data_IF_066224697564
#
_entry.id   IF_066224697564
#
_cell.length_a   1.000
_cell.length_b   1.000
_cell.length_c   1.000
_cell.angle_alpha   90.00
_cell.angle_beta   90.00
_cell.angle_gamma   90.00
#
_symmetry.space_group_name_H-M   'P 1'
#
loop_
_entity.id
_entity.type
_entity.pdbx_description
1 polymer ?
#
# COMPACT_ATOMS: atom_id res chain seq x y z
N UNK A 1 -33.60 5.00 -36.83
CA UNK A 1 -32.53 5.91 -37.53
C UNK A 1 -31.39 5.52 -38.23
N UNK A 2 -31.34 5.30 -39.11
CA UNK A 2 -30.23 5.07 -39.96
C UNK A 2 -29.19 6.06 -40.83
N UNK A 3 -28.50 6.80 -40.48
CA UNK A 3 -27.52 7.71 -40.89
C UNK A 3 -26.59 6.72 -42.15
N UNK A 4 -27.14 7.11 -43.50
CA UNK A 4 -26.00 7.06 -44.80
C UNK A 4 -24.90 8.18 -45.05
N UNK A 5 -23.83 7.69 -45.38
CA UNK A 5 -23.01 8.61 -46.46
C UNK A 5 -23.00 7.79 -47.52
N UNK A 6 -23.13 8.66 -48.56
CA UNK A 6 -22.51 8.38 -50.13
C UNK A 6 -21.80 9.57 -50.60
N UNK A 7 -20.51 8.96 -50.73
CA UNK A 7 -19.35 9.40 -51.12
C UNK A 7 -18.91 8.54 -52.78
N UNK A 8 -19.54 9.31 -53.78
CA UNK A 8 -19.17 9.51 -54.83
C UNK A 8 -18.24 10.45 -55.36
N UNK A 9 -16.75 9.99 -55.65
CA UNK A 9 -15.44 10.65 -55.61
C UNK A 9 -14.56 9.42 -56.05
N UNK A 10 -14.70 9.11 -57.42
CA UNK A 10 -13.06 8.58 -58.22
C UNK A 10 -12.13 9.70 -57.92
N UNK A 11 -11.38 9.38 -57.43
CA UNK A 11 -9.94 10.24 -57.16
C UNK A 11 -9.01 9.64 -55.62
N UNK A 12 -8.83 8.40 -55.50
CA UNK A 12 -8.32 8.15 -54.38
C UNK A 12 -6.63 6.75 -55.10
N UNK A 13 -5.90 7.62 -55.08
CA UNK A 13 -4.58 6.47 -55.40
C UNK A 13 -4.63 5.22 -54.37
N UNK A 14 -4.46 4.37 -54.70
CA UNK A 14 -4.50 3.03 -53.60
C UNK A 14 -2.73 2.89 -53.28
N UNK A 15 -3.00 3.49 -51.98
CA UNK A 15 -1.44 3.70 -51.67
C UNK A 15 -2.08 2.24 -49.95
N UNK A 16 -1.13 1.07 -50.40
CA UNK A 16 -1.36 -0.15 -49.76
C UNK A 16 -1.16 0.83 -48.05
N UNK A 17 -2.47 0.73 -47.64
CA UNK A 17 -2.11 0.79 -45.94
C UNK A 17 -2.14 -0.57 -45.59
N UNK A 18 -0.40 -0.81 -45.27
CA UNK A 18 -0.44 -1.76 -44.36
C UNK A 18 -0.96 -1.50 -43.06
N UNK A 19 -2.05 -1.86 -42.20
CA UNK A 19 -2.57 -1.79 -41.29
C UNK A 19 -1.63 -1.78 -40.13
N UNK A 20 -1.01 -0.89 -39.58
CA UNK A 20 -0.09 -0.66 -38.40
C UNK A 20 -0.42 -1.74 -37.31
N UNK A 21 0.19 -2.59 -37.03
CA UNK A 21 0.49 -3.83 -36.55
C UNK A 21 0.09 -3.20 -35.03
N UNK A 22 -1.13 -3.47 -34.36
CA UNK A 22 -1.77 -3.04 -33.24
C UNK A 22 -1.00 -3.50 -32.69
N UNK A 23 0.79 -3.19 -31.98
CA UNK A 23 1.72 -3.62 -30.84
C UNK A 23 0.22 -3.64 -29.62
N UNK A 24 -0.33 -4.87 -29.12
CA UNK A 24 -1.25 -4.94 -27.90
C UNK A 24 0.12 -4.21 -26.66
N UNK A 25 -0.12 -3.03 -26.45
CA UNK A 25 0.49 -2.69 -25.23
C UNK A 25 -0.17 -2.91 -23.85
N UNK A 26 0.59 -3.18 -22.94
CA UNK A 26 0.57 -3.61 -21.54
C UNK A 26 -0.53 -2.39 -20.75
N UNK A 27 -1.83 -3.01 -20.64
CA UNK A 27 -2.70 -2.08 -20.16
C UNK A 27 -2.32 -1.79 -18.88
N UNK A 28 -2.03 -0.59 -18.42
CA UNK A 28 -2.22 -0.83 -16.73
C UNK A 28 -3.71 -0.70 -16.18
N UNK A 29 -3.68 -2.61 -16.43
CA UNK A 29 -5.16 -2.56 -15.22
C UNK A 29 -4.61 -3.27 -14.18
N UNK A 30 -5.65 -3.11 -13.28
CA UNK A 30 -5.97 -3.55 -11.49
C UNK A 30 -5.37 -5.51 -12.00
N UNK A 31 -5.09 -5.73 -13.20
CA UNK A 31 -5.51 -6.97 -13.20
C UNK A 31 -3.80 -7.56 -14.08
N UNK A 32 -3.33 -9.04 -13.71
CA UNK A 32 -2.41 -9.15 -14.61
C UNK A 32 -2.37 -9.21 -15.76
N UNK A 33 -1.40 -8.70 -16.93
CA UNK A 33 -1.56 -9.02 -18.62
C UNK A 33 -2.07 -10.46 -18.30
N UNK A 34 -2.69 -11.03 -19.20
CA UNK A 34 -2.64 -12.53 -19.75
C UNK A 34 -1.50 -13.05 -20.23
N UNK A 35 -0.60 -14.19 -19.95
CA UNK A 35 0.63 -14.60 -20.50
C UNK A 35 1.60 -14.14 -20.05
N UNK A 36 1.86 -13.20 -19.13
CA UNK A 36 2.88 -12.61 -18.79
C UNK A 36 2.64 -13.24 -16.99
N UNK A 37 4.25 -13.44 -16.15
CA UNK A 37 4.42 -14.32 -15.28
C UNK A 37 3.68 -13.00 -14.20
N UNK A 38 3.46 -13.18 -12.87
CA UNK A 38 3.52 -12.79 -12.02
C UNK A 38 5.04 -11.99 -11.41
N UNK A 39 4.65 -10.72 -11.31
CA UNK A 39 5.88 -10.23 -10.42
C UNK A 39 6.07 -10.78 -9.09
N UNK A 40 7.58 -11.52 -8.82
CA UNK A 40 8.03 -11.90 -7.62
C UNK A 40 8.06 -10.51 -6.21
N UNK A 41 7.50 -11.02 -5.57
CA UNK A 41 8.56 -9.86 -4.18
C UNK A 41 10.13 -9.69 -4.53
N UNK A 42 9.89 -8.62 -4.03
CA UNK A 42 11.90 -8.19 -4.31
C UNK A 42 11.89 -7.72 -2.74
N UNK A 43 13.17 -7.71 -2.55
CA UNK A 43 13.70 -6.94 -1.00
C UNK A 43 14.22 -6.03 -1.15
N UNK A 44 14.12 -4.94 -0.84
CA UNK A 44 14.89 -3.73 -1.28
C UNK A 44 15.31 -3.00 0.15
N UNK A 45 16.71 -2.61 -0.04
CA UNK A 45 17.05 -2.18 1.26
C UNK A 45 16.91 -0.67 1.48
N UNK A 46 16.99 -0.19 2.58
CA UNK A 46 16.53 1.39 2.92
C UNK A 46 17.78 2.11 2.01
N UNK A 47 19.45 1.92 2.46
CA UNK A 47 19.90 2.62 1.66
C UNK A 47 20.05 2.88 0.37
N UNK A 48 19.53 1.28 -0.35
CA UNK A 48 19.58 1.67 -1.75
C UNK A 48 18.64 2.28 -1.99
N UNK A 49 16.98 2.11 -1.65
CA UNK A 49 16.31 2.90 -1.73
C UNK A 49 16.60 4.86 -1.81
N UNK A 50 16.98 4.83 -0.83
CA UNK A 50 17.54 6.42 0.01
C UNK A 50 18.27 6.93 -1.76
N UNK A 51 19.34 5.88 -1.98
CA UNK A 51 20.42 6.28 -3.10
C UNK A 51 19.46 5.92 -4.32
N UNK A 52 18.16 5.55 -3.83
CA UNK A 52 17.17 5.99 -5.62
C UNK A 52 16.31 7.41 -5.86
N UNK A 53 16.44 8.17 -4.52
CA UNK A 53 16.07 9.46 -4.53
C UNK A 53 16.62 10.39 -5.27
N UNK A 54 15.92 11.47 -5.69
CA UNK A 54 16.34 12.78 -6.32
C UNK A 54 17.31 13.50 -5.51
N UNK A 55 17.86 14.28 -6.03
CA UNK A 55 18.83 15.14 -4.83
C UNK A 55 17.70 16.68 -4.36
N UNK A 56 16.66 16.71 -4.93
CA UNK A 56 15.66 17.60 -4.29
C UNK A 56 14.59 16.93 -4.18
N UNK A 57 13.39 16.82 -3.37
CA UNK A 57 12.00 16.36 -3.25
C UNK A 57 11.16 17.62 -3.04
N UNK A 58 9.98 17.96 -3.44
CA UNK A 58 9.04 18.65 -2.88
C UNK A 58 8.28 18.15 -1.76
N UNK A 59 7.69 18.63 -0.96
CA UNK A 59 6.67 18.01 0.04
C UNK A 59 5.46 18.94 0.52
N UNK A 60 4.46 18.30 0.94
CA UNK A 60 3.36 19.42 1.82
C UNK A 60 3.56 18.26 3.14
N UNK A 61 2.96 18.67 4.25
CA UNK A 61 2.91 18.21 5.66
C UNK A 61 1.42 17.58 5.52
N UNK A 62 1.00 16.36 5.75
CA UNK A 62 -0.30 15.98 5.72
C UNK A 62 -0.91 15.85 7.46
N UNK A 63 -1.75 16.67 7.72
CA UNK A 63 -1.95 16.61 9.11
C UNK A 63 -3.11 15.56 9.82
N UNK A 64 -2.87 15.00 10.36
CA UNK A 64 -3.82 13.84 10.86
C UNK A 64 -3.91 13.64 12.42
N UNK A 65 -4.96 14.01 12.35
CA UNK A 65 -5.61 14.01 13.52
C UNK A 65 -5.72 12.77 14.20
N UNK A 66 -5.11 12.22 15.82
CA UNK A 66 -5.30 11.52 16.21
C UNK A 66 -6.56 11.32 17.25
N UNK A 67 -6.55 10.00 17.62
CA UNK A 67 -7.62 9.76 18.15
C UNK A 67 -7.57 10.54 19.95
N UNK A 68 -6.47 10.92 20.47
CA UNK A 68 -6.09 11.43 21.02
C UNK A 68 -6.82 13.40 21.31
N UNK A 69 -6.97 13.30 19.96
CA UNK A 69 -7.48 14.91 19.53
C UNK A 69 -5.77 15.79 19.11
N UNK A 70 -4.99 14.97 19.48
CA UNK A 70 -3.29 15.65 18.97
C UNK A 70 -3.03 15.27 17.46
N UNK A 71 -2.50 16.36 16.80
CA UNK A 71 -1.90 16.14 15.07
C UNK A 71 -0.93 15.96 15.40
N UNK A 72 -0.84 14.88 14.41
CA UNK A 72 0.69 14.24 14.08
C UNK A 72 0.95 14.52 12.22
N UNK A 73 1.93 15.57 12.17
CA UNK A 73 1.93 15.89 10.66
C UNK A 73 3.56 14.91 10.20
N UNK A 74 2.70 14.67 8.71
CA UNK A 74 3.46 13.75 8.16
C UNK A 74 4.22 14.22 6.95
N UNK A 75 5.25 14.19 6.14
CA UNK A 75 5.86 14.75 4.97
C UNK A 75 4.84 13.58 4.20
N UNK A 76 4.38 14.58 3.00
CA UNK A 76 3.91 14.21 1.87
C UNK A 76 4.62 14.52 0.81
N UNK A 77 5.43 13.56 -0.28
CA UNK A 77 5.71 14.24 -1.82
C UNK A 77 4.04 14.83 -2.05
N UNK A 78 5.17 15.90 -2.77
CA UNK A 78 4.18 16.96 -4.16
C UNK A 78 3.67 15.89 -4.98
N UNK A 79 2.45 15.82 -5.40
CA UNK A 79 2.07 14.92 -6.50
C UNK A 79 2.73 15.59 -7.98
N UNK A 80 2.69 17.05 -7.84
CA UNK A 80 3.52 17.80 -9.39
C UNK A 80 4.51 17.23 -9.44
N UNK A 81 5.37 17.12 -8.02
CA UNK A 81 7.16 16.81 -8.11
C UNK A 81 7.25 15.11 -8.54
N UNK A 82 6.25 14.66 -8.43
CA UNK A 82 6.13 13.33 -8.85
C UNK A 82 5.99 13.18 -10.31
N UNK A 83 5.08 14.28 -10.71
CA UNK A 83 4.82 14.55 -11.97
C UNK A 83 6.04 14.84 -12.81
N UNK A 84 6.48 16.02 -12.54
CA UNK A 84 8.04 16.28 -12.50
C UNK A 84 8.95 15.61 -13.15
N UNK A 85 8.98 14.48 -11.99
CA UNK A 85 9.65 13.45 -12.39
C UNK A 85 9.77 12.19 -13.48
N UNK A 86 8.33 11.98 -13.63
CA UNK A 86 8.29 11.24 -14.61
C UNK A 86 7.95 11.92 -16.09
N UNK A 87 8.12 12.65 -15.65
CA UNK A 87 8.20 14.02 -17.19
C UNK A 87 9.84 13.83 -17.55
N UNK A 88 10.47 13.59 -16.62
CA UNK A 88 11.85 13.83 -17.03
C UNK A 88 13.26 12.58 -17.29
N UNK A 89 11.85 11.24 -16.59
CA UNK A 89 12.22 10.07 -16.65
C UNK A 89 12.01 9.22 -18.23
N UNK A 90 11.20 10.11 -18.99
CA UNK A 90 10.72 9.64 -20.02
C UNK A 90 9.74 8.15 -19.63
N UNK A 91 9.37 7.97 -19.09
CA UNK A 91 8.30 6.75 -18.10
C UNK A 91 6.97 7.28 -19.12
N UNK A 92 6.31 6.13 -20.04
CA UNK A 92 5.32 6.41 -20.90
C UNK A 92 3.96 7.42 -20.65
N UNK A 93 3.92 8.07 -21.44
CA UNK A 93 2.51 9.30 -21.35
C UNK A 93 1.43 8.52 -20.84
N UNK A 94 1.27 7.51 -20.36
CA UNK A 94 0.03 6.65 -19.28
C UNK A 94 0.19 6.55 -17.80
N UNK A 95 1.69 6.92 -17.56
CA UNK A 95 2.08 7.05 -15.87
C UNK A 95 1.71 8.33 -15.65
N UNK A 96 1.86 9.08 -17.00
CA UNK A 96 0.95 10.80 -16.15
C UNK A 96 -0.73 10.96 -16.52
N UNK A 97 -1.04 9.68 -17.32
CA UNK A 97 -2.69 9.74 -17.33
C UNK A 97 -3.24 8.96 -15.91
N UNK A 98 -2.58 8.14 -15.04
CA UNK A 98 -2.99 7.53 -14.03
C UNK A 98 -2.74 8.85 -12.87
N UNK A 99 -2.18 10.18 -12.99
CA UNK A 99 -2.08 11.09 -11.94
C UNK A 99 -3.16 12.26 -12.36
N UNK A 100 -4.20 11.47 -13.02
CA UNK A 100 -5.41 12.45 -13.72
C UNK A 100 -6.69 12.95 -12.48
N UNK A 101 -7.23 13.67 -13.19
CA UNK A 101 -8.56 14.48 -11.97
C UNK A 101 -9.59 13.16 -11.97
N UNK A 102 -9.51 12.41 -12.18
CA UNK A 102 -10.17 10.70 -12.25
C UNK A 102 -9.80 10.32 -10.91
N UNK A 103 -10.61 10.21 -9.67
CA UNK A 103 -10.53 9.60 -8.62
C UNK A 103 -10.67 7.79 -8.57
N UNK A 104 -11.48 7.69 -9.83
CA UNK A 104 -11.45 6.00 -9.72
C UNK A 104 -12.13 5.65 -11.43
N UNK A 105 -11.48 5.35 -12.07
CA UNK A 105 -11.23 4.05 -13.29
C UNK A 105 -11.99 2.71 -12.98
N UNK A 106 -13.13 2.16 -13.54
CA UNK A 106 -13.36 0.67 -13.21
C UNK A 106 -12.07 -0.16 -14.01
N UNK A 107 -11.72 -0.91 -13.41
CA UNK A 107 -10.71 -2.06 -13.52
C UNK A 107 -9.16 -1.81 -14.10
N UNK A 108 -9.16 -0.58 -13.39
CA UNK A 108 -7.77 0.13 -13.44
C UNK A 108 -7.50 0.53 -11.74
N UNK A 109 -6.24 0.14 -11.51
CA UNK A 109 -5.63 0.35 -10.01
C UNK A 109 -4.74 1.72 -10.23
N UNK A 110 -5.32 2.80 -9.55
CA UNK A 110 -4.68 4.09 -9.22
C UNK A 110 -3.53 4.35 -8.35
N UNK A 111 -3.60 2.71 -7.56
CA UNK A 111 -2.65 3.15 -6.19
C UNK A 111 -1.44 3.48 -6.71
N UNK A 112 -0.81 3.67 -5.22
CA UNK A 112 0.80 4.07 -5.68
C UNK A 112 1.17 5.91 -5.96
N UNK A 113 0.73 6.86 -5.94
CA UNK A 113 1.02 8.31 -6.19
C UNK A 113 0.17 8.84 -5.36
N UNK A 114 -1.22 8.61 -4.81
CA UNK A 114 -1.77 9.02 -3.84
C UNK A 114 -1.72 8.69 -2.71
N UNK A 115 -1.67 9.02 -1.26
CA UNK A 115 -2.30 9.15 -0.12
C UNK A 115 -3.49 8.43 0.44
N UNK A 116 -4.15 7.34 0.35
CA UNK A 116 -4.98 6.63 0.48
C UNK A 116 -5.50 6.68 2.57
N UNK A 117 -6.98 6.65 2.61
CA UNK A 117 -7.33 7.11 4.24
C UNK A 117 -7.26 5.36 4.80
N UNK A 118 -7.13 4.66 4.22
CA UNK A 118 -6.18 3.25 4.51
C UNK A 118 -5.08 3.55 5.65
N UNK A 119 -4.13 4.35 4.85
CA UNK A 119 -2.84 4.54 5.05
C UNK A 119 -2.96 5.47 6.82
N UNK A 120 -3.76 6.43 6.44
CA UNK A 120 -4.23 7.24 7.49
C UNK A 120 -4.91 6.24 8.88
N UNK A 121 -5.68 5.61 8.40
CA UNK A 121 -6.08 4.68 9.62
C UNK A 121 -5.04 3.95 9.76
N UNK A 122 -4.01 3.46 9.46
CA UNK A 122 -3.16 2.58 9.97
C UNK A 122 -1.90 3.73 10.64
N UNK A 123 -1.60 4.40 10.43
CA UNK A 123 -0.94 5.77 11.47
C UNK A 123 -1.61 5.97 12.63
N UNK A 124 -3.28 5.99 12.57
CA UNK A 124 -3.29 5.94 14.11
C UNK A 124 -3.67 4.59 14.95
N UNK A 125 -3.69 3.72 14.21
CA UNK A 125 -3.12 2.70 15.17
C UNK A 125 -2.38 2.52 15.79
N UNK A 126 -1.10 2.86 14.54
CA UNK A 126 -0.05 2.85 15.44
C UNK A 126 0.75 3.67 16.22
N UNK A 127 -0.07 4.94 16.59
CA UNK A 127 0.00 6.28 17.80
C UNK A 127 -0.76 5.59 18.49
N UNK A 128 -1.87 5.32 18.66
CA UNK A 128 -2.59 4.46 19.23
C UNK A 128 -1.89 3.13 20.26
N UNK A 129 -1.12 2.79 19.99
CA UNK A 129 -0.39 1.69 20.37
C UNK A 129 0.96 2.14 21.15
N UNK A 130 1.65 3.15 21.38
CA UNK A 130 2.43 3.90 22.11
C UNK A 130 2.24 3.79 23.59
N UNK A 131 3.58 3.38 24.50
CA UNK A 131 3.31 3.33 25.50
C UNK A 131 3.21 4.45 26.35
N UNK A 132 2.49 4.78 27.21
CA UNK A 132 2.58 5.71 28.19
C UNK A 132 3.74 5.88 28.88
N UNK A 133 4.47 6.52 28.86
CA UNK A 133 5.30 7.08 29.71
C UNK A 133 6.90 7.70 29.05
N UNK A 134 7.02 7.47 27.57
CA UNK A 134 8.09 7.95 26.76
C UNK A 134 7.91 9.60 26.75
N UNK A 135 8.63 10.58 28.02
CA UNK A 135 8.90 12.05 27.74
C UNK A 135 9.63 12.50 26.77
N UNK A 136 9.09 13.03 26.06
CA UNK A 136 9.57 13.73 24.72
C UNK A 136 11.22 14.50 25.05
N UNK A 137 12.01 13.84 24.67
CA UNK A 137 13.31 14.42 24.28
C UNK A 137 13.15 15.26 22.94
N UNK A 138 12.62 16.43 23.58
CA UNK A 138 12.49 17.28 22.10
C UNK A 138 13.79 18.46 22.07
N UNK A 139 14.31 17.68 21.25
CA UNK A 139 15.87 17.95 20.55
C UNK A 139 15.01 19.30 19.76
N UNK A 140 15.64 20.21 20.43
CA UNK A 140 15.74 22.11 20.03
C UNK A 140 15.74 21.98 18.46
N UNK A 141 15.41 21.35 17.29
CA UNK A 141 15.70 21.66 16.13
C UNK A 141 14.98 22.16 15.46
N UNK A 142 15.19 22.60 14.50
CA UNK A 142 13.96 23.68 13.56
C UNK A 142 12.88 23.08 13.10
N UNK A 143 11.57 23.88 13.41
CA UNK A 143 10.14 23.01 13.04
C UNK A 143 9.94 22.37 12.10
N UNK A 144 11.23 22.48 10.55
CA UNK A 144 11.20 21.90 9.37
C UNK A 144 11.73 20.56 9.47
N UNK A 145 12.78 20.39 10.40
CA UNK A 145 13.70 19.46 10.89
C UNK A 145 12.75 18.42 11.40
N UNK A 146 12.12 18.83 12.27
CA UNK A 146 11.34 18.06 13.54
C UNK A 146 10.08 17.16 12.76
N UNK A 147 9.82 17.69 11.50
CA UNK A 147 8.73 16.98 11.44
C UNK A 147 9.17 15.61 10.36
N UNK A 148 10.32 15.72 10.03
CA UNK A 148 11.04 14.49 9.25
C UNK A 148 11.28 13.23 10.20
N UNK A 149 11.37 13.74 11.84
CA UNK A 149 11.67 12.95 12.73
C UNK A 149 10.13 12.47 13.54
N UNK A 150 9.08 12.83 13.08
CA UNK A 150 7.59 11.96 13.64
C UNK A 150 7.49 11.05 13.11
N UNK A 151 7.39 10.70 11.59
CA UNK A 151 7.20 9.55 10.89
C UNK A 151 8.35 8.63 11.64
N UNK A 152 9.43 8.74 11.22
CA UNK A 152 11.15 7.83 11.45
C UNK A 152 10.61 7.54 13.54
N UNK A 153 10.17 8.39 14.03
CA UNK A 153 9.78 8.44 15.54
C UNK A 153 8.50 7.56 15.81
N UNK A 154 7.49 7.22 14.69
CA UNK A 154 6.56 6.22 14.64
C UNK A 154 6.66 4.76 14.05
N UNK A 155 8.15 4.62 13.06
CA UNK A 155 8.67 3.36 13.01
C UNK A 155 9.47 2.90 13.66
N UNK A 156 10.15 4.14 14.66
CA UNK A 156 11.16 3.50 15.67
C UNK A 156 10.48 3.04 16.75
N UNK A 157 8.83 3.91 17.05
CA UNK A 157 8.19 3.30 18.58
C UNK A 157 7.36 2.06 18.25
N UNK A 158 7.12 1.32 17.08
CA UNK A 158 6.39 0.44 16.28
C UNK A 158 6.43 -1.01 16.85
N UNK A 159 7.98 -1.40 17.82
CA UNK A 159 8.18 -2.69 18.87
C UNK A 159 7.19 -2.63 19.98
N UNK A 160 6.92 -1.55 20.17
CA UNK A 160 5.89 -1.54 21.49
C UNK A 160 4.20 -1.69 20.97
N UNK A 161 4.04 -1.68 19.47
CA UNK A 161 2.96 -2.21 18.83
C UNK A 161 2.67 -3.43 18.82
N UNK A 162 3.39 -4.25 19.05
CA UNK A 162 3.12 -6.13 19.29
C UNK A 162 2.65 -6.28 20.64
N UNK A 163 1.62 -7.06 20.45
CA UNK A 163 0.53 -7.46 21.87
C UNK A 163 1.57 -8.36 22.52
N UNK A 164 2.33 -8.34 23.27
CA UNK A 164 3.10 -9.24 23.66
C UNK A 164 4.36 -9.35 24.86
N UNK A 165 4.21 -9.90 26.26
CA UNK A 165 5.43 -9.82 27.43
C UNK A 165 6.32 -10.61 26.57
N UNK A 166 7.65 -9.30 26.08
CA UNK A 166 9.08 -10.41 25.69
C UNK A 166 10.10 -9.62 26.23
N UNK A 167 10.59 -9.56 26.85
CA UNK A 167 12.23 -9.26 27.05
C UNK A 167 13.37 -9.64 26.01
N UNK A 168 13.12 -8.66 25.12
CA UNK A 168 14.22 -8.57 23.78
C UNK A 168 14.50 -9.63 23.13
N UNK A 169 13.54 -10.49 22.29
CA UNK A 169 13.95 -11.12 20.71
C UNK A 169 13.60 -10.03 19.81
N UNK A 170 14.46 -10.16 18.62
CA UNK A 170 14.18 -9.01 17.48
C UNK A 170 12.78 -8.80 17.06
N UNK A 171 11.52 -7.92 16.67
CA UNK A 171 10.70 -8.14 16.49
C UNK A 171 10.31 -7.95 15.11
N UNK A 172 9.38 -8.54 14.80
CA UNK A 172 9.15 -8.42 12.54
C UNK A 172 7.69 -8.04 12.69
N UNK A 173 7.38 -6.37 12.38
CA UNK A 173 6.76 -5.89 11.82
C UNK A 173 6.20 -5.45 10.75
N UNK A 174 5.37 -6.50 10.15
CA UNK A 174 4.88 -5.88 8.25
C UNK A 174 3.61 -4.82 8.36
N UNK A 175 4.17 -3.69 8.09
CA UNK A 175 2.73 -2.76 7.79
C UNK A 175 2.23 -3.30 5.78
N UNK A 176 1.02 -3.48 5.20
CA UNK A 176 0.68 -3.27 4.28
C UNK A 176 -0.87 -2.63 4.21
N UNK A 177 -0.96 -1.02 3.32
CA UNK A 177 -2.08 -0.40 3.02
C UNK A 177 -2.39 -0.57 1.75
N UNK A 178 -3.39 -0.81 1.62
CA UNK A 178 -3.78 -0.98 -0.19
C UNK A 178 -3.61 -1.90 -0.69
N UNK A 179 -2.93 -3.06 0.20
CA UNK A 179 -2.41 -4.12 -0.28
C UNK A 179 -3.04 -4.81 -1.38
N UNK A 180 -4.97 -5.11 -1.25
CA UNK A 180 -5.28 -6.03 -1.52
C UNK A 180 -6.76 -5.79 -2.06
N UNK A 181 -6.55 -4.86 -3.34
CA UNK A 181 -7.42 -4.64 -3.50
C UNK A 181 -8.11 -5.48 -5.03
N UNK A 182 -7.31 -6.22 -5.63
CA UNK A 182 -8.28 -7.96 -6.11
C UNK A 182 -7.79 -8.96 -5.92
N UNK A 183 -8.48 -10.03 -5.92
CA UNK A 183 -8.57 -11.28 -5.79
C UNK A 183 -7.07 -11.46 -5.22
N UNK A 184 -6.10 -11.61 -7.01
CA UNK A 184 -4.93 -11.90 -7.18
C UNK A 184 -4.41 -11.43 -6.16
N UNK A 185 -3.87 -10.12 -6.11
CA UNK A 185 -3.43 -9.42 -5.24
C UNK A 185 -3.60 -9.78 -3.64
N UNK A 186 -4.99 -9.99 -3.74
CA UNK A 186 -4.85 -10.76 -1.82
C UNK A 186 -4.00 -11.78 -1.99
N UNK A 187 -3.98 -12.74 -2.82
CA UNK A 187 -3.27 -14.20 -2.54
C UNK A 187 -2.34 -14.00 -2.21
N UNK A 188 -1.33 -13.16 -3.66
CA UNK A 188 -0.04 -12.86 -3.57
C UNK A 188 0.97 -12.21 -2.60
N UNK A 189 -0.55 -11.38 -1.83
CA UNK A 189 0.03 -10.29 -0.64
C UNK A 189 0.11 -11.53 0.44
N UNK A 190 -1.19 -12.04 0.71
CA UNK A 190 -1.13 -13.29 1.59
C UNK A 190 -0.02 -14.18 1.67
N UNK A 191 0.17 -14.83 0.54
CA UNK A 191 1.59 -15.83 0.79
C UNK A 191 2.83 -15.29 1.04
N UNK A 192 3.12 -14.13 0.48
CA UNK A 192 4.24 -13.07 1.03
C UNK A 192 4.50 -12.91 2.60
N UNK A 193 3.23 -12.10 3.35
CA UNK A 193 3.36 -12.37 4.28
C UNK A 193 3.50 -13.09 5.67
N UNK A 194 2.98 -14.44 4.82
CA UNK A 194 3.26 -15.54 5.42
C UNK A 194 4.30 -16.23 5.79
N UNK A 195 5.09 -16.13 4.70
CA UNK A 195 6.52 -16.78 4.25
C UNK A 195 7.46 -15.73 4.82
N UNK A 196 7.18 -14.65 4.96
CA UNK A 196 8.08 -14.03 5.92
C UNK A 196 7.84 -14.08 7.06
N UNK A 197 6.33 -13.82 8.06
CA UNK A 197 6.33 -14.27 9.46
C UNK A 197 6.92 -15.33 9.87
N UNK A 198 6.52 -16.96 8.59
CA UNK A 198 7.18 -18.56 9.01
C UNK A 198 8.66 -18.27 9.41
N UNK A 199 9.72 -17.47 8.09
CA UNK A 199 10.65 -17.61 8.21
C UNK A 199 11.34 -16.59 9.53
N UNK A 200 10.73 -15.63 10.12
CA UNK A 200 10.98 -14.37 11.24
C UNK A 200 11.26 -15.20 11.88
N UNK A 201 9.79 -15.51 12.49
CA UNK A 201 9.67 -16.95 13.46
C UNK A 201 10.54 -17.48 13.45
N UNK A 202 11.16 -18.54 12.45
CA UNK A 202 11.72 -19.89 13.07
C UNK A 202 13.38 -19.20 12.84
N UNK A 203 13.10 -18.21 12.03
CA UNK A 203 15.24 -17.79 12.13
C UNK A 203 15.33 -16.86 13.33
N UNK A 204 14.70 -15.74 14.43
CA UNK A 204 14.94 -15.10 15.26
C UNK A 204 13.90 -15.62 16.36
N UNK A 205 13.19 -16.89 16.77
CA UNK A 205 11.95 -17.31 17.89
C UNK A 205 11.67 -15.92 18.53
N UNK A 206 11.31 -14.95 17.61
CA UNK A 206 10.61 -13.79 18.04
C UNK A 206 9.23 -13.99 17.37
N UNK A 207 8.78 -12.69 18.02
CA UNK A 207 7.16 -12.25 17.87
C UNK A 207 6.65 -11.78 16.50
N UNK A 208 5.97 -11.86 15.63
CA UNK A 208 5.69 -11.34 14.48
C UNK A 208 4.57 -11.58 13.89
N UNK A 209 4.53 -10.19 13.47
CA UNK A 209 2.99 -9.88 13.50
C UNK A 209 2.44 -8.43 12.38
N UNK A 210 1.60 -8.93 11.24
CA UNK A 210 1.57 -7.89 10.22
C UNK A 210 0.45 -6.93 10.65
N UNK A 211 0.34 -5.88 10.27
CA UNK A 211 -1.22 -4.61 10.29
C UNK A 211 -0.96 -4.47 8.84
N UNK A 212 -2.63 -4.81 8.59
CA UNK A 212 -2.98 -4.54 6.80
C UNK A 212 -4.37 -3.68 7.54
N UNK A 213 -4.33 -2.28 6.82
CA UNK A 213 -5.19 -1.79 6.17
C UNK A 213 -5.98 -1.87 5.26
N UNK A 214 -7.08 -1.52 4.75
CA UNK A 214 -7.54 -1.84 3.25
C UNK A 214 -9.01 -1.39 3.48
N UNK A 215 -10.24 -1.45 2.46
CA UNK A 215 -10.85 -1.17 2.45
C UNK A 215 -11.72 -1.96 2.50
N UNK A 216 -12.95 -2.42 3.25
CA UNK A 216 -14.08 -3.09 3.21
C UNK A 216 -14.52 -4.14 2.22
N UNK A 217 -14.76 -3.54 1.44
CA UNK A 217 -14.85 -3.64 -0.37
C UNK A 217 -13.92 -2.64 -1.41
N UNK A 218 -13.40 -3.17 -2.66
CA UNK A 218 -13.03 -2.17 -3.44
C UNK A 218 -13.64 -2.55 -4.77
N UNK A 219 -14.51 -1.83 -5.01
CA UNK A 219 -15.33 -1.83 -6.30
C UNK A 219 -15.05 -1.79 -7.91
N UNK A 220 -15.39 -3.15 -8.50
CA UNK A 220 -14.77 -3.10 -9.91
C UNK A 220 -13.36 -3.77 -10.00
N UNK A 221 -12.99 -4.07 -9.00
CA UNK A 221 -11.41 -4.70 -8.85
C UNK A 221 -11.55 -5.92 -8.29
N UNK A 222 -12.88 -6.44 -6.75
CA UNK A 222 -13.08 -7.07 -6.40
C UNK A 222 -12.24 -7.82 -4.97
N UNK A 223 -11.26 -7.33 -4.76
CA UNK A 223 -10.60 -7.95 -3.43
C UNK A 223 -11.66 -6.80 -2.22
N UNK A 224 -11.10 -7.25 -1.08
CA UNK A 224 -12.13 -7.18 0.15
C UNK A 224 -11.24 -7.07 1.68
N UNK A 225 -11.39 -6.27 2.70
CA UNK A 225 -11.06 -6.89 3.68
C UNK A 225 -11.42 -7.96 4.46
N UNK A 226 -12.69 -8.52 4.32
CA UNK A 226 -13.76 -9.94 4.65
C UNK A 226 -12.80 -10.85 3.66
N UNK A 227 -12.59 -10.78 2.73
CA UNK A 227 -12.17 -12.09 2.18
C UNK A 227 -10.71 -12.28 2.66
N UNK A 228 -10.12 -11.48 3.03
CA UNK A 228 -8.86 -11.32 3.07
C UNK A 228 -8.45 -12.30 4.78
N UNK A 229 -9.49 -11.90 5.65
CA UNK A 229 -9.18 -12.39 7.22
C UNK A 229 -9.98 -13.57 6.86
N UNK A 230 -10.51 -13.68 5.97
CA UNK A 230 -11.53 -15.22 5.61
C UNK A 230 -10.20 -16.48 5.49
N UNK A 231 -9.64 -15.99 4.08
CA UNK A 231 -8.29 -16.14 3.96
C UNK A 231 -7.44 -16.83 4.59
N UNK A 232 -6.78 -15.60 5.60
CA UNK A 232 -5.74 -15.86 6.44
C UNK A 232 -6.04 -16.45 7.95
N UNK A 233 -7.41 -16.67 8.09
CA UNK A 233 -7.97 -17.39 9.08
C UNK A 233 -7.92 -18.79 8.48
N UNK A 234 -7.97 -19.24 7.51
CA UNK A 234 -7.79 -21.23 6.74
C UNK A 234 -7.29 -20.91 6.38
N UNK A 235 -5.58 -20.03 6.65
CA UNK A 235 -4.10 -20.77 6.40
C UNK A 235 -3.62 -20.35 7.61
N UNK A 236 -4.77 -20.65 8.91
CA UNK A 236 -4.17 -20.77 10.31
C UNK A 236 -3.47 -19.59 10.90
N UNK A 237 -3.88 -18.56 10.26
CA UNK A 237 -3.63 -16.97 11.27
C UNK A 237 -4.70 -16.42 12.13
N UNK A 238 -4.72 -15.64 12.71
CA UNK A 238 -5.81 -15.04 13.59
C UNK A 238 -5.79 -13.42 13.37
N UNK A 239 -6.51 -12.43 13.15
CA UNK A 239 -7.03 -11.71 11.96
C UNK A 239 -7.62 -11.14 13.43
N UNK A 240 -7.07 -10.35 13.89
CA UNK A 240 -8.23 -9.08 14.94
C UNK A 240 -7.91 -7.72 14.33
N UNK A 241 -9.29 -7.09 14.38
CA UNK A 241 -10.22 -5.92 13.43
C UNK A 241 -9.48 -5.28 14.63
N UNK A 242 -8.35 -3.97 14.92
CA UNK A 242 -8.22 -2.99 15.54
C UNK A 242 -8.75 -1.33 15.27
N UNK A 243 -9.21 -1.72 14.16
CA UNK A 243 -10.21 -0.09 13.96
C UNK A 243 -11.21 -0.07 12.26
N UNK A 244 -12.21 0.07 12.62
CA UNK A 244 -12.73 0.70 11.25
C UNK A 244 -13.59 1.96 11.19
N UNK A 245 -13.07 2.17 9.98
CA UNK A 245 -13.86 4.01 9.57
C UNK A 245 -14.73 3.44 8.77
N UNK A 246 -15.73 4.21 9.09
CA UNK A 246 -17.58 4.16 8.28
C UNK A 246 -17.60 5.39 7.99
N UNK A 247 -16.60 6.48 7.99
CA UNK A 247 -16.92 7.77 7.35
C UNK A 247 -15.95 7.63 6.13
N UNK A 248 -16.90 7.60 4.88
CA UNK A 248 -16.36 7.66 3.66
C UNK A 248 -16.70 6.51 3.05
N UNK A 249 -15.83 5.43 2.03
CA UNK A 249 -15.90 3.95 2.09
C UNK A 249 -15.43 3.33 3.43
N UNK A 250 -16.13 2.27 4.10
CA UNK A 250 -15.84 1.54 4.84
C UNK A 250 -14.46 1.31 4.81
N UNK A 251 -13.55 0.96 5.96
CA UNK A 251 -12.49 0.13 5.66
C UNK A 251 -11.99 0.07 7.21
N UNK A 252 -10.97 -0.83 7.18
CA UNK A 252 -10.54 -1.43 8.80
C UNK A 252 -9.00 -1.31 8.69
N UNK A 253 -8.18 -2.02 9.85
CA UNK A 253 -7.19 -2.37 9.98
C UNK A 253 -7.18 -3.52 10.85
N UNK A 254 -6.36 -4.74 10.69
CA UNK A 254 -6.37 -5.84 10.96
C UNK A 254 -5.09 -5.82 11.45
N UNK A 255 -4.76 -6.69 12.60
CA UNK A 255 -3.45 -7.11 13.03
C UNK A 255 -3.60 -8.81 13.03
N UNK A 256 -2.54 -9.47 12.06
CA UNK A 256 -2.31 -10.32 11.90
C UNK A 256 -0.84 -11.13 12.43
N UNK A 257 -1.78 -12.55 13.43
CA UNK A 257 -0.65 -12.62 14.59
C UNK A 257 -0.75 -14.45 14.34
N UNK A 258 0.46 -14.52 13.88
CA UNK A 258 0.85 -16.39 13.96
C UNK A 258 0.56 -16.94 15.35
N UNK A 259 -0.28 -17.66 15.50
CA UNK A 259 -0.56 -18.73 17.02
C UNK A 259 0.46 -19.20 16.79
N UNK A 260 1.72 -18.84 18.26
CA UNK A 260 2.65 -19.59 18.61
C UNK A 260 2.25 -21.51 18.90
N UNK A 261 3.34 -21.86 18.80
CA UNK A 261 3.07 -23.32 18.97
C UNK A 261 2.76 -23.85 20.46
N UNK A 262 2.97 -22.97 21.38
CA UNK A 262 2.51 -23.42 22.84
C UNK A 262 1.22 -23.13 22.99
N UNK A 263 0.62 -22.36 22.34
CA UNK A 263 -1.01 -22.37 22.44
C UNK A 263 -2.36 -23.24 21.99
N UNK A 264 -1.50 -24.24 20.94
CA UNK A 264 -1.64 -25.49 20.06
C UNK A 264 -1.81 -26.92 21.26
N UNK A 265 -1.39 -26.70 22.11
CA UNK A 265 -0.84 -28.06 23.36
C UNK A 265 -2.25 -27.12 24.28
N UNK A 266 -2.48 -26.16 24.80
CA UNK A 266 -3.70 -26.06 26.15
C UNK A 266 -5.20 -26.15 25.08
N UNK A 267 -5.24 -26.69 24.14
CA UNK A 267 -6.79 -26.90 23.38
C UNK A 267 -6.86 -28.07 23.22
N UNK A 268 -6.05 -29.23 23.73
CA UNK A 268 -6.56 -30.44 23.59
C UNK A 268 -7.10 -31.29 24.87
#
# INVERSE_FOLDING_TARGET
>A
MAFSFAFSGDDIDVQQYVAPVVATSPAIGAFPVAGRPLLRPTNHDLAHLLSRLPSKVAYSCLDVTLDDGSILRLPRRELWDVRLQLMAEDDSIYAMEALGDHDVKTGVYEGGFKSWESSVDLVKVLAAQRPLGQTRHELALRPDVLQAFSFVQLVDDLPSAIPGKCATPPTTLILGAETIYSPLALEAFIDTILAILERESHKFQADAGALVAAKMLYFGVGGSLSDFITTVGLRGVRAVMLREAVEGVRRGVVHCVVPHQRDRASSQ
#
